data_IF_217987178126
#
_entry.id   IF_217987178126
#
_cell.length_a   1.000
_cell.length_b   1.000
_cell.length_c   1.000
_cell.angle_alpha   90.00
_cell.angle_beta   90.00
_cell.angle_gamma   90.00
#
_symmetry.space_group_name_H-M   'P 1'
#
loop_
_entity.id
_entity.type
_entity.pdbx_description
1 polymer ?
#
# COMPACT_ATOMS: atom_id res chain seq x y z
N UNK A 1 22.10 -10.28 -16.55
CA UNK A 1 23.18 -8.80 -16.96
C UNK A 1 23.49 -8.05 -15.45
N UNK A 2 24.81 -8.23 -15.79
CA UNK A 2 25.86 -7.20 -15.10
C UNK A 2 26.20 -5.65 -15.18
N UNK A 3 25.65 -5.19 -14.66
CA UNK A 3 25.90 -3.79 -15.06
C UNK A 3 26.70 -3.06 -13.82
N UNK A 4 27.49 -2.05 -14.20
CA UNK A 4 28.67 -1.42 -13.33
C UNK A 4 28.60 0.17 -13.59
N UNK A 5 28.73 1.43 -13.16
CA UNK A 5 29.43 2.66 -13.49
C UNK A 5 30.64 2.84 -13.86
N UNK A 6 31.12 3.34 -14.80
CA UNK A 6 32.15 3.94 -15.35
C UNK A 6 33.21 4.15 -14.11
N UNK A 7 34.25 3.45 -13.94
CA UNK A 7 35.12 3.98 -12.85
C UNK A 7 36.32 4.67 -13.71
N UNK A 8 36.76 5.94 -12.70
CA UNK A 8 37.30 6.80 -13.39
C UNK A 8 38.93 6.34 -13.20
N UNK A 9 39.74 6.95 -14.16
CA UNK A 9 40.73 6.47 -14.74
C UNK A 9 40.77 4.52 -15.74
N UNK A 10 39.70 4.19 -15.34
CA UNK A 10 39.71 2.63 -16.04
C UNK A 10 39.72 2.93 -17.39
N UNK A 11 40.71 2.20 -17.92
CA UNK A 11 41.43 1.72 -19.60
C UNK A 11 40.57 -0.03 -19.95
N UNK A 12 40.01 -0.78 -18.81
CA UNK A 12 39.11 -1.97 -19.45
C UNK A 12 38.37 -2.56 -17.77
N UNK A 13 37.48 -3.38 -18.09
CA UNK A 13 37.30 -4.33 -17.10
C UNK A 13 37.06 -5.73 -17.21
N UNK A 14 37.43 -6.55 -15.94
CA UNK A 14 37.35 -7.92 -16.08
C UNK A 14 35.93 -8.29 -15.12
N UNK A 15 35.65 -9.30 -15.56
CA UNK A 15 34.41 -9.89 -14.60
C UNK A 15 34.79 -11.17 -14.10
N UNK A 16 35.02 -11.59 -12.52
CA UNK A 16 35.03 -13.07 -11.95
C UNK A 16 33.48 -13.67 -11.84
N UNK A 17 33.64 -14.54 -12.12
CA UNK A 17 32.65 -15.83 -11.92
C UNK A 17 32.91 -16.58 -11.15
N UNK A 18 31.75 -17.06 -10.31
CA UNK A 18 32.01 -18.31 -9.69
C UNK A 18 30.43 -18.64 -9.02
N UNK A 19 30.42 -20.37 -8.83
CA UNK A 19 29.45 -21.09 -7.93
C UNK A 19 29.34 -20.82 -6.48
N UNK A 20 30.54 -19.78 -6.28
CA UNK A 20 30.37 -19.93 -4.56
C UNK A 20 30.55 -17.96 -4.23
N UNK A 21 30.78 -18.03 -3.31
CA UNK A 21 30.68 -16.38 -2.88
C UNK A 21 32.00 -16.21 -2.28
N UNK A 22 32.64 -17.13 -1.58
CA UNK A 22 33.66 -17.53 -0.50
C UNK A 22 34.92 -17.09 -1.72
N UNK A 23 35.48 -17.25 -3.31
CA UNK A 23 36.20 -17.05 -3.51
C UNK A 23 36.55 -16.94 -5.24
N UNK A 24 35.29 -15.56 -5.09
CA UNK A 24 35.07 -14.78 -6.72
C UNK A 24 36.25 -14.64 -7.51
N UNK A 25 37.01 -14.36 -7.29
CA UNK A 25 38.06 -14.00 -7.85
C UNK A 25 39.23 -15.34 -8.09
N UNK A 26 39.20 -15.87 -7.20
CA UNK A 26 39.77 -17.27 -7.78
C UNK A 26 38.78 -17.90 -9.08
N UNK A 27 37.56 -17.48 -9.32
CA UNK A 27 36.85 -18.57 -10.57
C UNK A 27 37.16 -17.89 -11.87
N UNK A 28 36.32 -17.93 -12.23
CA UNK A 28 36.15 -18.03 -14.41
C UNK A 28 36.31 -16.58 -14.31
N UNK A 29 38.04 -15.89 -14.86
CA UNK A 29 37.87 -14.33 -15.33
C UNK A 29 37.05 -14.41 -16.84
N UNK A 30 36.24 -13.29 -16.61
CA UNK A 30 35.73 -12.82 -17.99
C UNK A 30 36.53 -11.38 -18.62
N UNK A 31 37.73 -11.37 -19.54
CA UNK A 31 38.13 -10.63 -19.71
C UNK A 31 37.82 -9.37 -20.78
N UNK A 32 38.46 -8.08 -20.15
CA UNK A 32 38.07 -7.01 -21.68
C UNK A 32 36.47 -6.54 -21.72
N UNK A 33 35.53 -7.02 -20.77
CA UNK A 33 34.36 -7.31 -21.15
C UNK A 33 33.48 -5.35 -20.77
N UNK A 34 32.62 -5.46 -21.09
CA UNK A 34 31.77 -3.79 -21.29
C UNK A 34 30.75 -3.76 -20.36
N UNK A 35 30.41 -2.45 -19.86
CA UNK A 35 28.96 -2.52 -18.81
C UNK A 35 28.22 -1.99 -19.94
N UNK A 36 26.77 -2.80 -19.93
CA UNK A 36 26.69 -3.69 -19.28
C UNK A 36 27.36 -5.33 -20.28
N UNK A 37 27.24 -6.07 -18.86
CA UNK A 37 27.88 -7.57 -19.61
C UNK A 37 27.07 -8.65 -19.56
N UNK A 38 26.19 -9.51 -20.55
CA UNK A 38 25.53 -10.91 -20.54
C UNK A 38 26.17 -11.81 -20.82
N UNK A 39 26.38 -12.63 -19.46
CA UNK A 39 26.57 -14.05 -19.45
C UNK A 39 25.49 -14.63 -19.91
N UNK A 40 26.06 -15.54 -20.89
CA UNK A 40 25.44 -16.79 -21.88
C UNK A 40 25.56 -18.03 -21.38
N UNK A 41 24.78 -18.70 -21.64
CA UNK A 41 25.29 -20.85 -21.49
C UNK A 41 24.79 -21.05 -20.40
N UNK A 42 23.86 -20.44 -18.75
CA UNK A 42 23.45 -20.89 -17.57
C UNK A 42 22.07 -21.47 -17.84
N UNK A 43 22.00 -22.46 -17.18
CA UNK A 43 20.80 -23.15 -17.18
C UNK A 43 19.81 -21.88 -16.43
N UNK A 44 18.63 -21.67 -16.51
CA UNK A 44 17.67 -20.96 -15.68
C UNK A 44 17.60 -21.26 -13.71
N UNK A 45 17.76 -20.48 -13.37
CA UNK A 45 17.74 -20.28 -12.30
C UNK A 45 18.85 -20.73 -11.23
N UNK A 46 20.13 -20.76 -12.46
CA UNK A 46 21.66 -21.17 -11.96
C UNK A 46 21.89 -19.91 -10.98
N UNK A 47 22.35 -19.79 -9.93
CA UNK A 47 23.02 -19.19 -9.28
C UNK A 47 24.41 -18.68 -9.40
N UNK A 48 25.07 -17.57 -9.29
CA UNK A 48 26.26 -16.88 -9.83
C UNK A 48 26.70 -16.06 -8.98
N UNK A 49 28.17 -15.95 -8.35
CA UNK A 49 28.85 -14.42 -7.76
C UNK A 49 29.51 -14.09 -8.56
N UNK A 50 29.27 -12.81 -8.36
CA UNK A 50 30.24 -11.69 -9.30
C UNK A 50 31.13 -10.76 -8.72
N UNK A 51 32.33 -10.32 -9.27
CA UNK A 51 33.30 -9.06 -8.70
C UNK A 51 33.98 -8.85 -9.67
N UNK A 52 33.33 -7.43 -10.03
CA UNK A 52 34.51 -6.61 -11.39
C UNK A 52 35.93 -6.14 -10.49
N UNK A 53 37.04 -6.59 -11.72
CA UNK A 53 37.94 -5.30 -11.63
C UNK A 53 38.07 -4.31 -12.42
N UNK A 54 38.61 -3.55 -12.11
CA UNK A 54 38.80 -2.57 -13.33
C UNK A 54 40.90 -1.95 -13.47
N UNK A 55 41.07 -1.87 -15.12
CA UNK A 55 42.02 -1.64 -15.66
C UNK A 55 42.78 -0.28 -15.24
N UNK A 56 43.32 0.11 -14.19
CA UNK A 56 43.57 1.50 -14.18
C UNK A 56 45.11 1.23 -14.05
N UNK A 57 45.91 2.73 -15.29
CA UNK A 57 47.44 2.77 -15.22
C UNK A 57 47.72 1.52 -15.83
N UNK A 58 47.53 0.42 -16.05
CA UNK A 58 47.85 -0.81 -16.56
C UNK A 58 47.90 -2.03 -15.46
N UNK A 59 47.52 -1.50 -14.14
CA UNK A 59 47.17 -2.73 -13.07
C UNK A 59 45.63 -3.04 -13.25
N UNK A 60 45.54 -4.47 -12.89
CA UNK A 60 43.80 -4.97 -12.90
C UNK A 60 43.61 -4.74 -10.97
N UNK A 61 42.70 -3.93 -10.53
CA UNK A 61 42.12 -3.07 -9.50
C UNK A 61 40.77 -4.10 -9.29
N UNK A 62 40.72 -4.11 -7.79
CA UNK A 62 39.13 -4.71 -7.44
C UNK A 62 38.41 -3.41 -7.45
N UNK A 63 37.09 -3.34 -8.57
CA UNK A 63 36.27 -2.35 -8.64
C UNK A 63 35.04 -2.27 -8.17
N UNK A 64 34.80 -3.46 -7.56
CA UNK A 64 33.31 -3.74 -6.53
C UNK A 64 33.13 -4.72 -5.51
N UNK A 65 32.63 -4.88 -4.65
CA UNK A 65 31.96 -5.85 -3.94
C UNK A 65 31.65 -7.24 -5.11
N UNK A 66 31.44 -8.20 -4.35
CA UNK A 66 30.62 -9.48 -4.66
C UNK A 66 29.07 -9.27 -5.01
N UNK A 67 28.48 -9.47 -5.91
CA UNK A 67 27.04 -9.90 -6.28
C UNK A 67 26.65 -11.44 -6.83
N UNK A 68 25.37 -11.23 -6.21
CA UNK A 68 24.48 -12.72 -6.60
C UNK A 68 23.60 -12.30 -7.84
N UNK A 69 23.88 -13.17 -9.16
CA UNK A 69 23.00 -13.10 -9.58
C UNK A 69 22.24 -14.50 -10.34
N UNK A 70 20.87 -14.59 -10.57
CA UNK A 70 20.66 -15.49 -10.79
C UNK A 70 20.36 -15.42 -12.47
N UNK A 71 21.11 -16.86 -13.31
CA UNK A 71 20.51 -17.01 -14.58
C UNK A 71 19.30 -16.89 -14.74
N UNK A 72 18.57 -15.84 -16.28
CA UNK A 72 17.26 -15.90 -16.20
C UNK A 72 16.85 -15.68 -17.42
N UNK A 73 15.83 -15.72 -18.41
CA UNK A 73 16.12 -15.28 -19.81
C UNK A 73 16.47 -13.96 -20.30
N UNK A 74 16.85 -13.79 -21.47
CA UNK A 74 17.17 -12.70 -22.01
C UNK A 74 16.22 -11.39 -22.31
N UNK A 75 16.49 -10.72 -21.54
CA UNK A 75 15.25 -9.41 -21.68
C UNK A 75 16.01 -8.14 -22.26
N UNK A 76 15.57 -7.51 -22.81
CA UNK A 76 15.72 -6.15 -23.62
C UNK A 76 15.54 -5.34 -22.33
N UNK A 77 16.25 -4.56 -21.67
CA UNK A 77 16.13 -3.76 -20.83
C UNK A 77 16.57 -2.27 -21.12
N UNK A 78 15.07 -1.46 -20.70
CA UNK A 78 15.32 0.29 -20.74
C UNK A 78 15.49 0.46 -19.56
N UNK A 79 15.26 2.25 -19.69
CA UNK A 79 15.27 2.72 -18.93
C UNK A 79 14.10 2.70 -17.16
N UNK A 80 12.99 2.31 -18.17
CA UNK A 80 11.82 2.60 -17.53
C UNK A 80 10.78 1.06 -17.47
N UNK A 81 11.24 0.20 -18.05
CA UNK A 81 10.86 -1.35 -17.98
C UNK A 81 12.04 -2.46 -18.65
N UNK A 82 11.80 -3.37 -18.59
CA UNK A 82 12.53 -4.70 -19.30
C UNK A 82 11.16 -5.06 -20.49
N UNK A 83 11.55 -5.51 -21.74
CA UNK A 83 10.82 -6.42 -22.46
C UNK A 83 11.17 -8.07 -22.37
N UNK A 84 10.43 -8.56 -22.09
CA UNK A 84 10.46 -10.26 -21.73
C UNK A 84 10.07 -10.97 -23.19
N UNK A 85 10.25 -12.23 -23.34
CA UNK A 85 9.45 -13.27 -23.80
C UNK A 85 8.83 -14.44 -23.13
N UNK A 86 7.86 -14.46 -22.39
CA UNK A 86 7.09 -15.27 -22.01
C UNK A 86 7.57 -16.71 -22.35
N UNK A 87 8.33 -17.40 -21.10
CA UNK A 87 8.74 -18.65 -21.39
C UNK A 87 7.80 -20.00 -20.58
N UNK A 88 8.18 -21.33 -21.00
CA UNK A 88 7.41 -22.41 -19.78
C UNK A 88 7.84 -22.46 -18.60
N UNK A 89 7.17 -22.09 -17.95
CA UNK A 89 7.28 -22.24 -16.15
C UNK A 89 7.00 -20.49 -15.57
N UNK A 90 7.16 -19.17 -16.78
CA UNK A 90 7.17 -18.10 -15.93
C UNK A 90 6.03 -17.91 -15.32
N UNK A 91 5.59 -17.07 -14.79
CA UNK A 91 4.04 -16.83 -13.18
C UNK A 91 4.40 -15.46 -13.27
N UNK A 92 3.08 -14.46 -12.93
CA UNK A 92 3.52 -13.16 -12.89
C UNK A 92 4.05 -12.91 -11.63
N UNK A 93 4.14 -13.81 -10.72
CA UNK A 93 5.06 -13.47 -9.25
C UNK A 93 6.48 -13.60 -9.68
N UNK A 94 6.56 -14.95 -10.52
CA UNK A 94 8.47 -15.18 -10.55
C UNK A 94 8.77 -13.93 -11.41
N UNK A 95 7.80 -13.78 -12.09
CA UNK A 95 8.64 -12.42 -12.84
C UNK A 95 8.62 -11.06 -12.44
N UNK A 96 8.12 -11.08 -11.14
CA UNK A 96 7.53 -9.87 -10.38
C UNK A 96 8.91 -9.96 -9.43
N UNK A 97 8.77 -11.13 -8.47
CA UNK A 97 10.24 -11.42 -7.78
C UNK A 97 11.85 -11.46 -8.61
N UNK A 98 11.49 -11.76 -10.02
CA UNK A 98 12.84 -11.59 -10.91
C UNK A 98 13.29 -10.35 -10.99
N UNK A 99 11.95 -9.45 -11.60
CA UNK A 99 12.26 -7.59 -12.43
C UNK A 99 12.11 -6.57 -11.19
N UNK A 100 11.46 -7.26 -10.56
CA UNK A 100 10.69 -5.84 -9.50
C UNK A 100 11.46 -5.99 -8.53
N UNK A 101 11.69 -6.91 -7.95
CA UNK A 101 12.58 -7.55 -6.51
C UNK A 101 11.21 -7.56 -5.65
N UNK A 102 9.78 -7.97 -6.07
CA UNK A 102 8.60 -7.96 -5.30
C UNK A 102 7.82 -8.95 -6.15
N UNK A 103 7.58 -10.20 -5.47
CA UNK A 103 6.65 -11.28 -6.04
C UNK A 103 5.28 -10.86 -5.97
N UNK A 104 4.24 -9.59 -5.51
CA UNK A 104 3.22 -9.39 -4.73
C UNK A 104 3.19 -8.19 -6.36
N UNK A 105 3.99 -7.45 -6.85
CA UNK A 105 3.93 -7.03 -8.00
C UNK A 105 3.53 -7.64 -9.17
N UNK A 106 3.43 -9.13 -9.25
CA UNK A 106 2.61 -9.51 -10.32
C UNK A 106 1.42 -9.17 -11.21
N UNK A 107 0.71 -8.30 -10.31
CA UNK A 107 -0.31 -8.01 -10.57
C UNK A 107 -0.42 -6.39 -11.52
N UNK A 108 0.52 -6.07 -11.55
CA UNK A 108 1.46 -4.83 -11.76
C UNK A 108 1.60 -5.24 -13.25
N UNK A 109 2.49 -5.84 -13.51
CA UNK A 109 2.67 -6.76 -14.59
C UNK A 109 1.55 -6.72 -15.72
N UNK A 110 -0.10 -8.38 -15.04
CA UNK A 110 -0.57 -7.95 -15.86
C UNK A 110 -1.75 -7.02 -16.46
N UNK A 111 -1.73 -5.84 -15.22
CA UNK A 111 -2.14 -4.50 -15.67
C UNK A 111 -1.16 -3.81 -16.72
N UNK A 112 -0.03 -3.49 -16.96
CA UNK A 112 -0.11 -2.64 -17.73
C UNK A 112 -0.15 -3.23 -18.82
N UNK A 113 0.04 -4.59 -18.88
CA UNK A 113 0.17 -5.37 -20.27
C UNK A 113 -1.45 -5.54 -20.89
N UNK A 114 -2.10 -5.48 -20.02
CA UNK A 114 -3.64 -5.69 -20.17
C UNK A 114 -3.73 -7.21 -20.76
N UNK A 115 -3.58 -7.97 -19.11
CA UNK A 115 -3.54 -9.29 -19.67
C UNK A 115 -4.41 -10.41 -18.24
N UNK A 116 -4.80 -10.98 -18.63
CA UNK A 116 -5.48 -11.89 -17.08
C UNK A 116 -4.61 -12.74 -17.35
N UNK A 117 -3.69 -13.26 -18.16
CA UNK A 117 -3.04 -14.84 -17.95
C UNK A 117 -1.63 -14.50 -18.81
N UNK A 118 -0.63 -15.53 -17.99
CA UNK A 118 0.68 -15.51 -19.45
C UNK A 118 0.67 -16.50 -20.56
N UNK A 119 0.83 -16.20 -21.54
CA UNK A 119 0.78 -16.99 -22.47
C UNK A 119 1.96 -17.39 -23.09
N UNK A 120 2.65 -18.65 -23.21
CA UNK A 120 3.86 -18.79 -23.38
C UNK A 120 4.22 -18.06 -25.16
N UNK A 121 5.32 -17.73 -25.04
CA UNK A 121 6.12 -17.06 -26.26
C UNK A 121 5.18 -15.60 -26.59
N UNK A 122 4.10 -15.52 -25.84
CA UNK A 122 4.24 -13.74 -25.76
C UNK A 122 5.05 -12.64 -25.31
N UNK A 123 4.91 -11.94 -26.00
CA UNK A 123 5.76 -10.24 -26.05
C UNK A 123 5.19 -9.90 -24.45
N UNK A 124 5.99 -9.40 -23.49
CA UNK A 124 5.83 -8.58 -22.07
C UNK A 124 6.65 -7.59 -21.77
N UNK A 125 5.93 -6.62 -21.05
CA UNK A 125 6.66 -5.66 -20.81
C UNK A 125 6.85 -5.43 -19.50
N UNK A 126 7.28 -5.64 -18.32
CA UNK A 126 7.51 -5.44 -17.36
C UNK A 126 8.22 -4.24 -16.71
N UNK A 127 7.34 -3.07 -16.10
CA UNK A 127 7.63 -2.11 -15.80
C UNK A 127 8.91 -1.84 -14.67
N UNK A 128 9.59 -1.44 -14.73
CA UNK A 128 10.66 -1.08 -13.98
C UNK A 128 10.19 0.41 -12.86
N UNK A 129 9.55 1.41 -13.46
CA UNK A 129 9.22 2.15 -12.83
C UNK A 129 7.50 2.01 -13.14
N UNK A 130 6.90 1.08 -11.75
CA UNK A 130 5.57 0.79 -12.31
C UNK A 130 4.72 1.72 -11.51
N UNK A 131 4.31 2.56 -12.50
CA UNK A 131 2.87 3.48 -12.36
C UNK A 131 3.07 4.92 -12.48
N UNK A 132 2.55 5.37 -12.72
CA UNK A 132 2.89 6.98 -12.63
C UNK A 132 2.26 7.69 -11.48
N UNK A 133 3.38 8.12 -10.57
CA UNK A 133 3.15 8.70 -9.22
C UNK A 133 1.72 9.59 -9.40
N UNK A 134 1.08 9.65 -9.06
CA UNK A 134 -0.55 10.08 -8.60
C UNK A 134 -1.36 9.20 -9.46
N UNK A 135 -1.60 8.37 -10.13
CA UNK A 135 -2.33 8.11 -11.61
C UNK A 135 -2.38 9.28 -12.62
N UNK A 136 -1.70 9.96 -12.81
CA UNK A 136 -2.06 10.99 -14.28
C UNK A 136 -2.12 9.95 -15.34
N UNK A 137 -2.65 10.64 -16.29
CA UNK A 137 -3.03 10.60 -17.60
C UNK A 137 -3.19 12.20 -18.25
N UNK A 138 -2.47 12.06 -19.56
CA UNK A 138 -2.95 13.27 -20.27
C UNK A 138 -4.61 13.94 -20.01
N UNK A 139 -5.48 12.64 -20.42
CA UNK A 139 -6.94 12.67 -19.84
C UNK A 139 -7.45 12.49 -18.57
N UNK A 140 -7.29 12.23 -17.44
CA UNK A 140 -7.60 12.34 -16.30
C UNK A 140 -6.31 11.73 -15.45
N UNK A 141 -7.05 12.01 -14.51
CA UNK A 141 -6.25 10.93 -13.18
C UNK A 141 -7.15 10.19 -11.81
N UNK A 142 -6.14 9.49 -11.69
CA UNK A 142 -6.56 8.48 -10.54
C UNK A 142 -7.39 8.69 -9.54
N UNK A 143 -8.29 8.35 -8.93
CA UNK A 143 -8.77 8.76 -7.64
C UNK A 143 -9.25 7.70 -6.92
N UNK A 144 -8.93 7.34 -5.41
CA UNK A 144 -9.16 6.07 -4.71
C UNK A 144 -10.14 6.20 -4.03
N UNK A 145 -11.16 5.38 -4.06
CA UNK A 145 -12.54 5.11 -2.90
C UNK A 145 -11.74 4.85 -1.56
N UNK A 146 -12.49 5.18 -0.46
CA UNK A 146 -12.14 4.98 0.90
C UNK A 146 -13.26 4.66 1.50
N UNK A 147 -13.71 3.58 1.63
CA UNK A 147 -14.94 2.91 2.24
C UNK A 147 -14.94 2.87 3.86
N UNK A 148 -15.85 3.69 4.17
CA UNK A 148 -15.91 3.60 5.98
C UNK A 148 -17.35 3.03 6.22
N UNK A 149 -17.09 1.69 6.69
CA UNK A 149 -18.06 1.28 7.67
C UNK A 149 -17.91 1.14 9.25
N UNK A 150 -19.06 0.64 9.65
CA UNK A 150 -19.01 1.15 11.40
C UNK A 150 -19.67 -0.41 12.10
N UNK A 151 -20.64 -0.52 12.36
CA UNK A 151 -21.72 -1.35 12.73
C UNK A 151 -21.78 -2.93 11.79
N UNK A 152 -21.95 -4.15 11.99
CA UNK A 152 -22.35 -5.11 11.09
C UNK A 152 -23.38 -5.74 11.85
N UNK A 153 -24.59 -6.86 11.89
CA UNK A 153 -25.27 -7.70 11.98
C UNK A 153 -25.63 -9.17 10.82
N UNK A 154 -26.24 -10.23 11.83
CA UNK A 154 -26.80 -10.74 10.77
C UNK A 154 -28.40 -10.68 10.33
N UNK A 155 -28.94 -9.87 11.42
CA UNK A 155 -30.21 -10.01 11.59
C UNK A 155 -31.21 -8.62 11.14
N UNK A 156 -30.43 -7.59 10.91
CA UNK A 156 -30.90 -6.07 11.11
C UNK A 156 -29.61 -5.42 10.13
N UNK A 157 -30.18 -4.28 9.49
CA UNK A 157 -29.37 -3.46 8.64
C UNK A 157 -29.92 -2.22 8.84
N UNK A 158 -29.47 -0.92 9.31
CA UNK A 158 -29.92 0.55 9.33
C UNK A 158 -28.76 1.11 7.99
N UNK A 159 -28.82 3.24 8.59
CA UNK A 159 -27.83 3.55 8.08
C UNK A 159 -26.16 3.42 8.23
N UNK A 160 -26.74 3.12 9.72
CA UNK A 160 -24.99 2.74 9.88
C UNK A 160 -24.72 1.25 10.19
N UNK A 161 -25.39 0.16 10.08
CA UNK A 161 -25.51 -1.09 10.57
C UNK A 161 -25.96 -1.77 9.27
N UNK A 162 -24.33 -2.20 8.75
CA UNK A 162 -24.28 -3.42 7.11
C UNK A 162 -24.70 -5.42 7.46
N UNK A 163 -25.66 -5.33 6.72
CA UNK A 163 -26.05 -7.16 7.24
C UNK A 163 -24.60 -7.79 6.79
N UNK A 164 -23.94 -9.10 7.40
CA UNK A 164 -22.77 -9.90 7.18
C UNK A 164 -22.75 -10.10 5.61
N UNK A 165 -24.06 -10.79 5.41
CA UNK A 165 -24.27 -11.16 3.95
C UNK A 165 -24.44 -10.04 3.16
N UNK A 166 -24.33 -9.23 3.01
CA UNK A 166 -24.51 -7.65 2.49
C UNK A 166 -22.89 -7.55 2.40
N UNK A 167 -22.11 -7.50 3.16
CA UNK A 167 -20.69 -7.35 3.55
C UNK A 167 -19.93 -8.32 2.87
N UNK A 168 -20.54 -9.92 2.99
CA UNK A 168 -19.21 -10.66 1.67
C UNK A 168 -20.12 -10.45 0.82
N UNK A 169 -21.16 -10.20 0.26
CA UNK A 169 -21.42 -9.77 -1.16
C UNK A 169 -20.84 -8.88 -1.84
N UNK A 170 -20.71 -7.62 -0.97
CA UNK A 170 -19.37 -6.77 -1.97
C UNK A 170 -18.04 -6.88 -1.45
N UNK A 171 -17.55 -7.35 -0.51
CA UNK A 171 -16.19 -8.00 -0.74
C UNK A 171 -16.01 -9.38 -2.00
N UNK A 172 -16.93 -10.42 -2.38
CA UNK A 172 -16.79 -10.88 -3.13
C UNK A 172 -17.07 -10.23 -4.25
N UNK A 173 -17.59 -9.25 -4.24
CA UNK A 173 -18.27 -8.45 -5.77
C UNK A 173 -16.54 -7.61 -6.11
N UNK A 174 -16.10 -7.14 -4.83
CA UNK A 174 -14.28 -6.63 -5.50
C UNK A 174 -13.37 -7.30 -5.93
N UNK A 175 -13.68 -8.57 -5.54
CA UNK A 175 -12.40 -9.44 -5.95
C UNK A 175 -13.24 -10.05 -7.54
N UNK A 176 -14.41 -10.16 -7.66
CA UNK A 176 -14.92 -10.42 -9.09
C UNK A 176 -14.57 -9.96 -10.01
N UNK A 177 -14.84 -8.36 -9.73
CA UNK A 177 -14.95 -6.94 -10.45
C UNK A 177 -13.08 -6.58 -10.49
N UNK A 178 -12.05 -7.50 -10.37
CA UNK A 178 -10.82 -6.80 -10.11
C UNK A 178 -10.15 -5.63 -9.61
N UNK A 179 -11.27 -5.29 -8.47
CA UNK A 179 -10.45 -4.66 -7.28
C UNK A 179 -9.58 -5.11 -6.44
N UNK A 180 -8.64 -4.10 -6.21
CA UNK A 180 -7.76 -4.62 -5.16
C UNK A 180 -7.56 -3.59 -3.88
N UNK A 181 -8.25 -4.19 -3.10
CA UNK A 181 -8.34 -4.02 -1.34
C UNK A 181 -6.45 -3.14 -0.70
N UNK A 182 -6.15 -1.97 -1.02
CA UNK A 182 -4.76 -1.72 -0.63
C UNK A 182 -4.70 -0.97 1.37
N UNK A 183 -3.90 -1.42 1.43
CA UNK A 183 -3.71 -0.90 3.15
C UNK A 183 -3.69 0.51 2.97
N UNK A 184 -4.05 1.41 4.25
CA UNK A 184 -3.94 2.65 4.52
C UNK A 184 -2.60 3.40 4.23
N UNK A 185 -1.74 2.57 4.60
CA UNK A 185 0.09 2.70 4.11
C UNK A 185 0.07 2.87 3.00
N UNK A 186 -0.30 1.58 2.08
CA UNK A 186 -0.34 2.11 1.03
C UNK A 186 -0.77 3.29 -0.05
N UNK A 187 -2.03 3.64 0.23
CA UNK A 187 -2.86 4.46 0.06
C UNK A 187 -2.19 5.71 0.29
N UNK A 188 -1.77 6.05 1.73
CA UNK A 188 -0.74 7.51 1.85
C UNK A 188 0.83 7.22 1.14
N UNK A 189 0.77 6.33 0.37
CA UNK A 189 2.61 6.35 -0.06
C UNK A 189 2.01 6.78 -1.28
N UNK A 190 0.62 6.65 -2.03
CA UNK A 190 0.01 7.13 -3.14
C UNK A 190 -0.13 8.16 -3.14
N UNK A 191 -1.26 8.91 -1.85
CA UNK A 191 -1.29 10.17 -1.52
C UNK A 191 0.23 11.05 -1.69
N UNK A 192 1.49 11.05 -1.23
CA UNK A 192 2.32 11.57 -0.91
C UNK A 192 3.40 11.41 -2.34
N UNK A 193 3.08 11.00 -3.59
CA UNK A 193 3.63 10.67 -4.56
C UNK A 193 4.95 9.67 -4.48
N UNK A 194 5.00 8.79 -3.41
CA UNK A 194 5.84 7.79 -2.95
C UNK A 194 5.69 6.50 -3.80
N UNK A 195 4.86 6.38 -3.63
CA UNK A 195 4.38 4.98 -4.25
C UNK A 195 3.22 4.74 -5.37
N UNK A 196 3.17 3.84 -6.51
CA UNK A 196 1.81 4.11 -7.10
C UNK A 196 1.19 2.77 -6.99
N UNK A 197 -0.32 2.68 -7.37
CA UNK A 197 -1.29 1.30 -7.13
C UNK A 197 -2.09 1.20 -8.02
N UNK A 198 -2.50 -0.10 -7.74
CA UNK A 198 -3.33 -0.52 -9.13
C UNK A 198 -4.55 0.58 -9.17
N UNK A 199 -4.53 0.35 -10.37
CA UNK A 199 -5.83 1.05 -11.54
C UNK A 199 -7.20 1.12 -10.83
N UNK A 200 -7.53 0.16 -9.83
CA UNK A 200 -8.60 -0.27 -9.42
C UNK A 200 -8.04 -0.49 -8.05
N UNK A 201 -7.54 0.51 -7.02
CA UNK A 201 -7.25 0.51 -5.88
C UNK A 201 -8.62 0.95 -5.10
N UNK A 202 -8.76 0.06 -4.13
CA UNK A 202 -9.84 0.38 -2.72
C UNK A 202 -9.16 0.67 -1.73
N UNK A 203 -9.93 1.43 -0.73
CA UNK A 203 -9.35 1.19 0.85
C UNK A 203 -10.99 0.35 1.69
N UNK A 204 -10.49 0.01 2.60
CA UNK A 204 -11.77 -0.44 3.56
C UNK A 204 -10.99 0.43 4.91
N UNK A 205 -12.11 1.23 5.32
CA UNK A 205 -12.12 1.70 7.11
C UNK A 205 -13.23 1.32 7.73
N UNK A 206 -12.88 0.80 8.99
CA UNK A 206 -14.01 0.35 10.09
C UNK A 206 -13.93 1.51 11.10
N UNK A 207 -15.20 2.08 11.79
CA UNK A 207 -15.21 3.16 12.62
C UNK A 207 -15.33 2.68 13.96
N UNK A 208 -14.81 3.51 15.18
CA UNK A 208 -15.47 2.98 16.44
C UNK A 208 -14.46 1.33 17.30
N UNK A 209 -14.97 0.52 16.71
CA UNK A 209 -14.35 -0.83 17.13
C UNK A 209 -15.29 -1.65 17.96
N UNK A 210 -16.44 -1.53 17.35
CA UNK A 210 -17.33 -2.49 18.11
C UNK A 210 -17.30 -4.07 17.93
N UNK A 211 -17.93 -4.46 18.72
CA UNK A 211 -17.68 -6.49 18.97
C UNK A 211 -18.01 -6.98 17.30
N UNK A 212 -19.33 -6.48 16.72
CA UNK A 212 -19.56 -7.30 15.04
C UNK A 212 -18.38 -7.04 14.57
N UNK A 213 -17.57 -5.87 14.57
CA UNK A 213 -16.66 -6.16 13.55
C UNK A 213 -15.60 -7.16 13.96
N UNK A 214 -15.10 -7.55 15.08
CA UNK A 214 -14.73 -8.38 15.21
C UNK A 214 -15.47 -10.26 14.96
N UNK A 215 -16.49 -10.23 15.72
CA UNK A 215 -17.35 -11.19 15.13
C UNK A 215 -17.77 -11.66 14.05
N UNK A 216 -17.75 -10.63 12.82
CA UNK A 216 -18.69 -11.05 11.93
C UNK A 216 -17.45 -10.65 10.31
N UNK A 217 -17.19 -9.38 10.31
CA UNK A 217 -16.76 -8.65 9.21
C UNK A 217 -15.47 -9.43 9.35
N UNK A 218 -14.71 -9.29 10.59
CA UNK A 218 -13.35 -9.62 10.47
C UNK A 218 -12.76 -11.15 9.91
N UNK A 219 -13.39 -12.38 9.87
CA UNK A 219 -13.21 -13.50 9.41
C UNK A 219 -13.39 -13.17 7.82
N UNK A 220 -14.44 -12.43 7.65
CA UNK A 220 -14.79 -12.59 6.01
C UNK A 220 -13.40 -11.82 5.09
N UNK A 221 -13.04 -10.35 5.78
CA UNK A 221 -11.45 -9.92 5.65
C UNK A 221 -10.53 -10.59 5.17
N UNK A 222 -10.03 -11.57 6.33
CA UNK A 222 -9.41 -12.65 6.37
C UNK A 222 -9.44 -13.88 5.05
N UNK A 223 -10.52 -14.22 4.88
CA UNK A 223 -10.98 -15.13 4.14
C UNK A 223 -10.08 -14.61 2.67
N UNK A 224 -10.28 -13.18 2.18
CA UNK A 224 -10.09 -12.57 0.84
C UNK A 224 -8.54 -12.13 0.82
N UNK A 225 -8.38 -12.17 2.24
CA UNK A 225 -6.64 -11.44 2.70
C UNK A 225 -6.79 -10.02 1.96
N UNK A 226 -7.64 -9.40 2.72
CA UNK A 226 -7.79 -7.76 2.77
C UNK A 226 -7.31 -6.91 3.09
N UNK A 227 -6.58 -6.38 3.37
CA UNK A 227 -5.98 -5.39 4.88
C UNK A 227 -7.00 -4.66 4.80
N UNK A 228 -7.42 -3.91 5.98
CA UNK A 228 -8.00 -3.01 6.73
C UNK A 228 -7.78 -2.05 7.66
N UNK A 229 -8.49 -1.25 8.26
CA UNK A 229 -7.96 0.11 8.94
C UNK A 229 -9.20 -0.01 9.79
N UNK A 230 -9.06 -0.35 11.13
CA UNK A 230 -9.91 0.15 12.21
C UNK A 230 -9.45 1.20 12.89
N UNK A 231 -10.25 2.68 12.82
CA UNK A 231 -10.23 3.68 13.59
C UNK A 231 -11.25 3.59 14.93
N UNK A 232 -10.20 3.59 15.95
CA UNK A 232 -10.60 3.44 17.33
C UNK A 232 -10.99 4.18 18.01
N UNK A 233 -12.31 4.47 18.32
CA UNK A 233 -12.79 5.44 19.96
C UNK A 233 -12.48 4.44 20.99
N UNK A 234 -11.22 5.03 21.71
CA UNK A 234 -10.86 4.34 23.30
C UNK A 234 -11.83 4.39 24.16
N UNK A 235 -12.80 5.44 24.23
CA UNK A 235 -13.71 5.63 25.75
C UNK A 235 -14.79 4.64 25.38
N UNK A 236 -14.50 3.77 24.38
CA UNK A 236 -15.95 2.81 24.29
C UNK A 236 -15.31 1.75 24.60
N UNK A 237 -13.77 1.32 24.23
CA UNK A 237 -13.19 -0.07 23.89
C UNK A 237 -13.23 -0.37 25.40
N UNK A 238 -13.42 -1.29 26.04
CA UNK A 238 -13.74 -2.08 27.60
C UNK A 238 -14.21 -1.59 27.97
N UNK A 239 -15.57 -0.63 27.71
CA UNK A 239 -16.30 0.29 28.96
C UNK A 239 -17.70 -0.26 28.32
N UNK A 240 -18.50 0.12 26.97
CA UNK A 240 -18.92 0.07 26.43
C UNK A 240 -19.37 -1.28 25.89
N UNK A 241 -19.99 -2.33 26.42
CA UNK A 241 -20.25 -3.83 26.25
C UNK A 241 -20.76 -4.24 25.47
N UNK A 242 -20.85 -3.31 23.86
CA UNK A 242 -20.61 -3.61 22.54
C UNK A 242 -19.72 -3.00 21.54
N UNK A 243 -18.99 -2.76 22.60
CA UNK A 243 -17.62 -2.03 21.89
C UNK A 243 -16.41 -3.64 22.52
N UNK A 244 -15.57 -3.87 21.27
CA UNK A 244 -14.32 -4.95 21.75
C UNK A 244 -13.67 -4.72 23.09
N UNK A 245 -13.29 -4.93 23.38
CA UNK A 245 -12.11 -4.80 24.55
C UNK A 245 -10.53 -4.79 24.27
N UNK A 246 -10.16 -4.64 24.84
CA UNK A 246 -8.49 -4.25 24.18
C UNK A 246 -7.76 -5.37 23.56
N UNK A 247 -8.30 -6.69 23.95
CA UNK A 247 -7.53 -8.43 24.34
C UNK A 247 -7.57 -8.13 22.62
N UNK A 248 -9.17 -7.96 21.94
CA UNK A 248 -9.85 -8.40 20.84
C UNK A 248 -9.46 -7.21 20.02
N UNK A 249 -8.93 -6.25 20.17
CA UNK A 249 -8.31 -5.13 19.66
C UNK A 249 -6.57 -5.52 19.09
N UNK A 250 -6.20 -5.82 19.83
CA UNK A 250 -4.51 -6.67 19.56
C UNK A 250 -4.54 -7.69 18.74
N UNK A 251 -5.80 -8.70 19.01
CA UNK A 251 -5.98 -9.88 18.56
C UNK A 251 -6.22 -9.45 16.90
N UNK A 252 -6.79 -8.89 16.48
CA UNK A 252 -7.40 -8.29 15.17
C UNK A 252 -6.11 -7.91 14.12
N UNK A 253 -4.87 -6.58 15.42
CA UNK A 253 -4.06 -6.12 14.80
C UNK A 253 -2.98 -7.32 14.48
N UNK A 254 -3.05 -8.33 15.38
CA UNK A 254 -1.85 -9.12 14.74
C UNK A 254 -2.01 -9.79 13.95
N UNK A 255 -3.40 -10.08 13.69
CA UNK A 255 -3.37 -11.09 12.16
C UNK A 255 -4.02 -9.66 11.25
N UNK A 256 -3.55 -8.50 10.83
CA UNK A 256 -3.28 -7.85 9.82
C UNK A 256 -4.27 -6.70 10.00
N UNK A 257 -4.89 -6.09 10.47
CA UNK A 257 -6.05 -5.34 10.94
C UNK A 257 -4.90 -4.14 11.38
N UNK A 258 -4.98 -2.68 10.62
CA UNK A 258 -4.29 -1.69 10.83
C UNK A 258 -5.58 -1.32 11.70
N UNK A 259 -4.31 -0.03 13.22
CA UNK A 259 -5.13 -0.05 14.34
C UNK A 259 -4.83 1.42 14.35
N UNK A 260 -5.63 2.41 13.86
CA UNK A 260 -5.79 3.73 14.25
C UNK A 260 -6.67 4.60 14.82
N UNK A 261 -6.66 6.32 14.75
CA UNK A 261 -7.52 6.80 15.81
C UNK A 261 -8.72 7.22 14.99
N UNK A 262 -9.43 7.52 16.02
CA UNK A 262 -11.09 7.83 15.81
C UNK A 262 -11.21 9.67 17.06
N UNK A 263 -11.00 9.45 18.21
CA UNK A 263 -11.06 10.51 19.45
C UNK A 263 -11.57 9.52 20.65
N UNK A 264 -11.80 10.44 21.64
CA UNK A 264 -11.58 9.58 23.08
C UNK A 264 -13.34 9.30 23.06
N UNK A 265 -14.31 10.06 23.36
CA UNK A 265 -15.67 10.22 23.60
C UNK A 265 -16.47 10.99 21.94
N UNK A 266 -15.73 10.93 21.13
CA UNK A 266 -16.83 11.89 19.53
C UNK A 266 -16.96 12.98 20.22
N UNK A 267 -17.13 13.92 21.41
CA UNK A 267 -17.32 15.40 21.86
C UNK A 267 -15.79 15.92 21.64
N UNK A 268 -16.59 17.49 20.91
CA UNK A 268 -15.72 18.60 20.98
C UNK A 268 -14.56 18.41 19.89
N UNK A 269 -15.01 18.24 18.71
CA UNK A 269 -14.06 18.43 17.72
C UNK A 269 -14.59 19.28 16.46
N UNK A 270 -15.91 19.31 16.67
CA UNK A 270 -16.40 20.53 15.54
C UNK A 270 -17.34 21.23 16.42
N UNK A 271 -17.61 21.56 17.38
CA UNK A 271 -18.67 22.59 18.23
C UNK A 271 -18.41 23.11 19.37
N UNK A 272 -17.55 24.55 19.18
CA UNK A 272 -17.52 25.11 20.18
C UNK A 272 -18.06 26.11 20.41
N UNK A 273 -19.49 26.18 19.56
CA UNK A 273 -20.26 27.38 19.29
C UNK A 273 -20.88 27.86 20.80
N UNK A 274 -20.33 28.62 21.33
CA UNK A 274 -20.50 29.60 22.27
C UNK A 274 -19.66 29.45 23.45
N UNK A 275 -18.94 28.51 23.40
CA UNK A 275 -17.55 28.32 24.66
C UNK A 275 -16.66 29.53 24.93
N UNK A 276 -15.60 29.62 25.92
CA UNK A 276 -14.92 30.43 25.66
C UNK A 276 -13.77 29.31 25.04
N UNK A 277 -12.98 30.23 24.19
CA UNK A 277 -12.09 29.88 23.59
C UNK A 277 -11.14 28.77 24.07
N UNK A 278 -10.64 29.41 25.65
CA UNK A 278 -9.67 28.88 26.13
C UNK A 278 -10.49 27.34 26.55
N UNK A 279 -11.57 27.19 26.86
CA UNK A 279 -12.37 25.70 27.05
C UNK A 279 -12.29 25.26 25.89
N UNK A 280 -12.68 25.44 24.99
CA UNK A 280 -12.57 24.74 23.88
C UNK A 280 -11.14 24.08 23.68
N UNK A 281 -10.28 24.87 23.75
CA UNK A 281 -8.78 24.66 23.37
C UNK A 281 -8.33 23.51 24.59
N UNK A 282 -8.83 23.63 25.79
CA UNK A 282 -8.76 22.78 26.95
C UNK A 282 -9.60 21.17 26.24
N UNK A 283 -10.72 21.45 25.89
CA UNK A 283 -11.09 19.77 25.77
C UNK A 283 -10.43 19.45 24.64
N UNK A 284 -10.46 19.96 23.18
CA UNK A 284 -9.73 19.44 21.95
C UNK A 284 -8.54 18.96 22.60
N UNK A 285 -7.80 19.48 23.87
CA UNK A 285 -6.39 19.04 23.82
C UNK A 285 -6.67 17.41 24.91
N UNK A 286 -7.72 17.65 25.57
CA UNK A 286 -8.05 16.29 26.20
C UNK A 286 -8.34 15.17 25.75
N UNK A 287 -9.06 15.64 25.09
CA UNK A 287 -9.98 14.54 24.00
C UNK A 287 -8.19 14.24 22.83
N UNK A 288 -7.80 14.95 22.69
CA UNK A 288 -6.70 14.09 21.53
C UNK A 288 -5.52 13.25 22.55
N UNK A 289 -4.90 14.08 23.69
CA UNK A 289 -4.01 13.21 24.82
C UNK A 289 -4.36 12.06 25.40
N UNK A 290 -5.68 12.52 25.76
CA UNK A 290 -5.95 11.00 26.33
C UNK A 290 -6.55 9.59 25.48
N UNK A 291 -6.90 10.05 24.13
CA UNK A 291 -7.19 9.22 23.42
C UNK A 291 -5.34 8.53 22.63
N UNK A 292 -4.96 9.22 22.58
CA UNK A 292 -3.44 9.00 22.26
C UNK A 292 -2.52 8.14 23.24
N UNK A 293 -2.80 8.35 24.67
CA UNK A 293 -2.39 7.51 25.68
C UNK A 293 -3.20 6.28 25.69
N UNK A 294 -4.48 6.04 25.83
CA UNK A 294 -5.26 5.01 25.76
C UNK A 294 -4.60 4.40 25.15
N UNK A 295 -4.73 4.68 23.26
CA UNK A 295 -4.37 3.80 22.16
C UNK A 295 -2.78 3.01 22.66
N UNK A 296 -1.88 4.10 22.78
CA UNK A 296 -0.76 3.24 23.37
C UNK A 296 -0.49 2.60 24.12
N UNK A 297 -1.27 2.53 25.39
CA UNK A 297 -1.49 1.98 26.23
C UNK A 297 -2.80 0.33 26.14
N UNK A 298 -3.46 0.39 25.87
CA UNK A 298 -4.50 -0.56 25.34
C UNK A 298 -4.16 -1.09 24.19
N UNK A 299 -3.72 -0.55 22.71
CA UNK A 299 -3.66 -1.10 21.70
C UNK A 299 -1.86 -1.36 21.43
N UNK A 300 -1.19 -0.90 22.47
CA UNK A 300 0.83 -0.28 21.89
C UNK A 300 0.96 -0.07 20.47
N UNK A 301 -0.05 0.72 19.91
CA UNK A 301 0.27 1.29 18.71
C UNK A 301 0.71 3.09 19.10
N UNK A 302 1.04 3.96 18.15
CA UNK A 302 1.19 5.21 17.89
C UNK A 302 0.48 5.72 16.72
N UNK A 303 -0.72 6.47 17.08
CA UNK A 303 -1.28 6.46 15.72
C UNK A 303 -0.51 7.62 15.12
N UNK A 304 -0.96 7.62 13.46
CA UNK A 304 -0.47 8.49 12.43
C UNK A 304 -1.86 9.19 11.66
N UNK A 305 -3.11 8.12 11.73
CA UNK A 305 -4.12 8.72 11.21
C UNK A 305 -5.03 8.98 12.30
N UNK A 306 -5.94 9.57 11.59
CA UNK A 306 -7.17 10.18 12.58
C UNK A 306 -8.52 10.11 11.82
N UNK A 307 -9.61 9.34 12.44
CA UNK A 307 -11.07 9.43 11.67
C UNK A 307 -11.61 10.55 12.33
N UNK A 308 -12.37 11.67 11.64
CA UNK A 308 -12.82 12.80 12.49
C UNK A 308 -14.39 12.24 12.62
N UNK A 309 -14.49 11.98 14.02
CA UNK A 309 -16.37 11.08 14.72
C UNK A 309 -17.13 11.72 14.03
N UNK A 310 -17.49 13.16 13.70
CA UNK A 310 -18.90 13.43 12.66
C UNK A 310 -18.36 13.89 11.54
N UNK A 311 -16.82 13.39 10.89
CA UNK A 311 -16.54 14.02 9.78
C UNK A 311 -15.88 15.05 9.04
N UNK A 312 -16.69 16.07 10.04
CA UNK A 312 -16.00 17.46 10.24
C UNK A 312 -14.69 17.48 10.55
N UNK A 313 -13.47 18.65 9.81
CA UNK A 313 -12.47 18.82 10.33
C UNK A 313 -12.05 20.46 10.41
N UNK A 314 -12.20 20.88 11.79
CA UNK A 314 -12.09 22.42 11.56
C UNK A 314 -10.34 22.86 11.79
N UNK A 315 -9.57 23.69 11.24
CA UNK A 315 -8.97 24.11 11.18
C UNK A 315 -7.74 24.30 12.57
N UNK A 316 -8.58 24.48 13.51
CA UNK A 316 -7.82 24.89 14.76
C UNK A 316 -7.69 23.14 15.53
N UNK A 317 -8.51 22.09 15.26
CA UNK A 317 -8.17 20.46 15.29
C UNK A 317 -7.26 19.76 14.18
N UNK A 318 -6.66 20.39 12.69
CA UNK A 318 -5.99 19.72 12.11
C UNK A 318 -4.90 20.70 12.63
N UNK A 319 -4.38 21.35 13.56
CA UNK A 319 -3.48 21.79 13.69
C UNK A 319 -2.91 21.50 15.13
N UNK A 320 -4.11 20.95 15.77
CA UNK A 320 -3.67 20.23 17.15
C UNK A 320 -3.12 18.81 16.49
N UNK A 321 -3.75 18.40 16.12
CA UNK A 321 -3.90 16.69 15.50
C UNK A 321 -2.17 16.83 14.71
N UNK A 322 -1.94 17.66 13.98
CA UNK A 322 -0.04 17.75 13.82
C UNK A 322 0.24 18.14 14.70
N UNK A 323 0.55 18.71 15.89
CA UNK A 323 1.08 19.04 17.03
C UNK A 323 1.70 18.03 17.49
N UNK A 324 0.63 17.16 17.53
CA UNK A 324 0.28 15.64 18.59
C UNK A 324 1.14 14.90 17.50
N UNK A 325 1.70 14.94 16.51
CA UNK A 325 2.39 13.77 15.70
C UNK A 325 1.43 12.95 14.45
N UNK A 326 -0.10 13.29 14.61
CA UNK A 326 -0.81 13.10 13.58
C UNK A 326 -0.54 13.73 12.07
N UNK A 327 -0.14 12.28 10.77
CA UNK A 327 -0.01 13.29 9.65
C UNK A 327 -0.65 13.24 8.72
N UNK A 328 -2.03 12.42 8.95
CA UNK A 328 -3.27 12.11 8.27
C UNK A 328 -4.90 12.81 8.82
N UNK A 329 -5.52 12.78 8.49
CA UNK A 329 -7.07 13.02 8.86
C UNK A 329 -8.31 12.51 7.79
N UNK A 330 -9.08 11.87 8.37
CA UNK A 330 -10.35 11.46 7.58
C UNK A 330 -11.40 11.65 7.93
N UNK A 331 -12.22 12.26 7.15
CA UNK A 331 -13.84 13.13 6.64
C UNK A 331 -14.75 11.62 6.44
N UNK A 332 -16.23 11.88 6.69
CA UNK A 332 -17.11 11.23 6.27
C UNK A 332 -17.82 12.44 4.94
N UNK A 333 -16.98 13.09 4.38
CA UNK A 333 -17.35 14.24 2.89
C UNK A 333 -17.49 12.89 2.01
N UNK A 334 -18.35 12.79 1.24
CA UNK A 334 -18.61 12.32 -0.21
C UNK A 334 -17.74 12.50 -1.19
N UNK A 335 -17.04 11.30 -1.78
CA UNK A 335 -15.57 11.95 -3.00
C UNK A 335 -14.50 11.16 -3.28
N UNK A 336 -14.42 10.60 -3.82
CA UNK A 336 -12.74 9.75 -4.06
C UNK A 336 -11.56 10.87 -3.80
N UNK A 337 -10.16 10.12 -3.86
CA UNK A 337 -9.16 10.78 -3.48
C UNK A 337 -8.23 11.00 -4.96
N UNK A 338 -7.73 11.90 -5.23
CA UNK A 338 -6.26 12.09 -5.76
C UNK A 338 -5.17 12.24 -5.12
N UNK A 339 -4.46 12.31 -5.48
CA UNK A 339 -2.70 12.05 -4.48
C UNK A 339 -2.93 13.74 -4.38
N UNK A 340 -3.04 14.60 -5.23
CA UNK A 340 -2.72 16.27 -4.56
C UNK A 340 -4.14 16.32 -3.73
N UNK A 341 -5.24 15.81 -3.39
CA UNK A 341 -5.88 16.08 -2.12
C UNK A 341 -5.31 16.36 -0.81
N UNK A 342 -5.66 17.59 -0.11
CA UNK A 342 -5.29 17.28 1.31
C UNK A 342 -5.24 16.26 2.64
N UNK A 343 -4.14 15.88 3.24
CA UNK A 343 -3.90 14.82 3.75
C UNK A 343 -4.87 14.68 5.16
N UNK A 344 -4.97 15.73 5.61
CA UNK A 344 -6.11 16.29 6.76
C UNK A 344 -7.65 16.32 6.39
N UNK A 345 -8.15 16.09 5.40
CA UNK A 345 -9.55 15.92 4.78
C UNK A 345 -9.55 14.91 3.80
N UNK A 346 -8.85 13.58 3.80
CA UNK A 346 -9.35 12.65 3.02
C UNK A 346 -10.84 12.42 3.09
N UNK A 347 -11.43 11.72 2.12
CA UNK A 347 -13.00 11.91 1.87
C UNK A 347 -12.88 9.82 2.11
N UNK A 348 -14.39 10.02 2.92
CA UNK A 348 -14.51 8.57 2.82
C UNK A 348 -16.37 8.44 2.64
N UNK A 349 -16.47 7.06 1.79
CA UNK A 349 -17.83 7.05 1.78
C UNK A 349 -17.98 5.91 2.52
N UNK A 350 -19.45 6.73 3.07
CA UNK A 350 -20.02 5.71 4.17
C UNK A 350 -20.62 4.84 3.55
N UNK A 351 -20.36 3.38 4.00
CA UNK A 351 -21.74 2.24 3.02
C UNK A 351 -22.12 2.04 4.39
N UNK A 352 -23.62 2.48 3.81
CA UNK A 352 -25.12 2.36 4.39
C UNK A 352 -25.50 0.77 4.19
N UNK A 353 -25.61 0.57 5.53
CA UNK A 353 -26.98 -0.73 5.44
C UNK A 353 -27.65 -0.97 4.77
N UNK A 354 -28.47 0.14 4.16
CA UNK A 354 -29.24 0.71 2.98
C UNK A 354 -28.67 0.05 1.66
N UNK A 355 -27.74 0.38 1.42
CA UNK A 355 -26.70 -0.23 -0.21
C UNK A 355 -27.51 -1.40 -0.64
N UNK A 356 -27.71 -1.59 -1.45
CA UNK A 356 -28.16 -3.16 -2.57
C UNK A 356 -26.33 -2.98 -3.27
N UNK A 357 -26.14 -4.09 -3.73
CA UNK A 357 -25.05 -4.22 -4.42
C UNK A 357 -24.28 -3.16 -5.66
N UNK A 358 -25.68 -2.57 -6.26
CA UNK A 358 -25.68 -1.57 -7.44
C UNK A 358 -25.27 -0.01 -6.66
N UNK A 359 -25.93 0.24 -5.78
CA UNK A 359 -25.75 1.51 -4.73
C UNK A 359 -24.09 1.20 -4.01
N UNK A 360 -23.63 0.28 -4.32
CA UNK A 360 -22.05 -0.13 -3.36
C UNK A 360 -21.07 0.37 -4.46
N UNK A 361 -21.95 -0.04 -5.64
CA UNK A 361 -20.63 -0.05 -7.10
C UNK A 361 -20.41 1.17 -7.37
N UNK A 362 -21.51 2.38 -7.35
CA UNK A 362 -21.61 3.60 -7.28
C UNK A 362 -20.39 4.40 -6.78
N UNK A 363 -20.24 3.54 -5.64
CA UNK A 363 -18.85 4.18 -4.58
C UNK A 363 -17.30 3.94 -4.94
N UNK A 364 -17.30 2.93 -6.22
CA UNK A 364 -16.27 2.45 -6.66
C UNK A 364 -15.21 3.56 -8.07
N UNK A 365 -15.73 4.68 -8.20
CA UNK A 365 -15.13 4.88 -9.25
C UNK A 365 -13.42 5.08 -8.58
N UNK A 366 -12.63 4.27 -9.71
CA UNK A 366 -11.43 5.02 -9.49
C UNK A 366 -10.89 6.09 -10.30
N UNK A 367 -10.81 6.34 -11.11
CA UNK A 367 -10.90 7.57 -12.16
C UNK A 367 -11.57 8.71 -12.33
N UNK A 368 -10.95 9.61 -12.78
CA UNK A 368 -11.67 11.05 -12.95
C UNK A 368 -11.21 11.61 -13.82
N UNK A 369 -11.80 12.47 -15.18
CA UNK A 369 -11.75 12.74 -16.52
C UNK A 369 -11.92 14.42 -16.36
N UNK A 370 -12.80 15.22 -14.90
CA UNK A 370 -12.97 16.37 -14.73
C UNK A 370 -11.23 16.93 -15.30
N UNK A 371 -11.31 17.68 -16.32
CA UNK A 371 -9.71 18.59 -16.37
C UNK A 371 -10.02 19.29 -15.48
N UNK A 372 -7.96 19.34 -15.19
CA UNK A 372 -6.99 20.28 -14.47
C UNK A 372 -7.41 21.37 -14.67
N UNK A 373 -8.32 22.01 -14.45
CA UNK A 373 -9.06 23.49 -14.79
C UNK A 373 -8.21 25.06 -14.37
#
# INVERSE_FOLDING_TARGET
>A
VVAWPAVPGASGYNLYVSASPANVLGGTKLAGVTSPYTQSGLALGDTRYYQLTAVIGGKEEIASGVTRGMAYHAAKVFPTFYAVVVKPGDTLNSLADHYLDDPEKGAVIADFNQIDELKVNQPLIIPRRTAVLGGLTPSAYQTIPVLAYNDFSRDQKNAGTVMLADFEQQMQFLHDKGYRVISLNAFMNFMNMKEAVPERAVVITVDIGWKSFYALAYPVLQRHHYPATLFVRSGEIGTNPLAMDWKQVRDISAGGIDIECNSHTQTGLDDAAGSPFDDYLKAIRAEITQHLEQMRKGAGVTCRHFAYPTGNASHLVVAMLQKYGIESGFTLRRGTNPFFFNNFRIRRLAVSGTYDLKRFELLLSTSSDQLLK
#
